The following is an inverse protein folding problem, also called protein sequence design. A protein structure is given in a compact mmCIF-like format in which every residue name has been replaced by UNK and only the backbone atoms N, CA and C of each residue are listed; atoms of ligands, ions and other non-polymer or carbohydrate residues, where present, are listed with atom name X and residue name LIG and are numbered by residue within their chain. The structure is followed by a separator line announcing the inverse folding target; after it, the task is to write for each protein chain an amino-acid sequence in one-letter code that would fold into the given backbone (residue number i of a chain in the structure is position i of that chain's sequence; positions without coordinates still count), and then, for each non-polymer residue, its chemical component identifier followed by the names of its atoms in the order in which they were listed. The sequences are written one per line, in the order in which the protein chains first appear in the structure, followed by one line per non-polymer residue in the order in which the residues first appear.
data_IF_932234214977
#
_entry.id   IF_932234214977
#
_cell.length_a   1.000
_cell.length_b   1.000
_cell.length_c   1.000
_cell.angle_alpha   90.00
_cell.angle_beta   90.00
_cell.angle_gamma   90.00
#
_symmetry.space_group_name_H-M   'P 1'
#
loop_
_entity.id
_entity.type
_entity.pdbx_description
1 polymer ?
#
# COMPACT_ATOMS: atom_id res chain seq x y z
N UNK A 1 29.49 16.08 -24.40
CA UNK A 1 28.15 15.36 -25.56
C UNK A 1 27.49 13.95 -25.04
N UNK A 2 26.78 14.08 -23.78
CA UNK A 2 26.51 12.83 -23.18
C UNK A 2 25.43 13.46 -22.29
N UNK A 3 23.81 14.47 -22.68
CA UNK A 3 23.09 14.72 -21.61
C UNK A 3 21.82 14.55 -22.43
N UNK A 4 21.76 13.79 -23.74
CA UNK A 4 20.68 13.39 -24.69
C UNK A 4 20.33 11.83 -24.22
N UNK A 5 20.61 10.84 -23.79
CA UNK A 5 20.32 9.71 -23.72
C UNK A 5 19.47 9.37 -22.53
N UNK A 6 18.94 9.77 -21.63
CA UNK A 6 17.97 9.89 -20.27
C UNK A 6 17.03 10.72 -20.28
N UNK A 7 16.16 10.69 -21.71
CA UNK A 7 14.59 11.05 -21.91
C UNK A 7 14.09 10.26 -22.82
N UNK A 8 13.80 9.42 -23.07
CA UNK A 8 13.16 8.61 -23.65
C UNK A 8 12.57 7.24 -22.80
N UNK A 9 12.87 7.03 -21.48
CA UNK A 9 12.34 6.26 -20.59
C UNK A 9 12.25 6.79 -19.01
N UNK A 10 11.21 8.34 -19.24
CA UNK A 10 11.12 8.76 -17.71
C UNK A 10 9.33 8.14 -17.03
N UNK A 11 9.22 6.95 -16.28
CA UNK A 11 7.76 6.92 -16.63
C UNK A 11 7.10 7.59 -16.00
N UNK A 12 7.18 8.79 -15.72
CA UNK A 12 6.34 9.74 -15.08
C UNK A 12 6.18 10.63 -15.93
N UNK A 13 7.12 10.56 -16.99
CA UNK A 13 6.46 11.78 -18.33
C UNK A 13 5.76 10.54 -19.51
N UNK A 14 5.84 9.39 -19.25
CA UNK A 14 4.89 8.63 -20.06
C UNK A 14 3.51 8.38 -19.11
N UNK A 15 3.43 8.71 -17.90
CA UNK A 15 2.57 8.39 -17.39
C UNK A 15 1.34 10.11 -17.75
N UNK A 16 2.16 11.00 -17.37
CA UNK A 16 1.78 12.43 -18.16
C UNK A 16 1.07 12.65 -19.29
N UNK A 17 1.92 12.05 -20.66
CA UNK A 17 1.40 12.23 -21.62
C UNK A 17 0.58 11.06 -21.96
N UNK A 18 -0.12 9.91 -21.60
CA UNK A 18 -0.93 8.88 -21.32
C UNK A 18 -2.28 9.75 -20.66
N UNK A 19 -2.23 10.31 -19.48
CA UNK A 19 -3.03 10.99 -19.04
C UNK A 19 -3.50 12.46 -19.83
N UNK A 20 -2.72 13.08 -20.26
CA UNK A 20 -2.95 14.39 -21.37
C UNK A 20 -3.90 13.49 -22.73
N UNK A 21 -3.67 12.68 -22.79
CA UNK A 21 -4.21 12.15 -24.40
C UNK A 21 -5.55 11.95 -23.95
N UNK A 22 -5.61 11.19 -22.33
CA UNK A 22 -6.86 10.61 -21.91
C UNK A 22 -7.64 12.21 -21.58
N UNK A 23 -7.13 13.11 -20.96
CA UNK A 23 -8.00 13.96 -20.21
C UNK A 23 -9.16 14.53 -21.82
N UNK A 24 -8.37 14.58 -22.90
CA UNK A 24 -9.11 15.00 -24.09
C UNK A 24 -10.57 14.69 -23.96
N UNK A 25 -11.18 13.52 -23.23
CA UNK A 25 -12.19 12.85 -23.76
C UNK A 25 -12.53 12.15 -22.83
N UNK A 26 -13.20 12.98 -21.62
CA UNK A 26 -13.91 11.72 -20.53
C UNK A 26 -15.19 12.22 -20.32
N UNK A 27 -16.24 11.09 -20.78
CA UNK A 27 -17.69 11.47 -20.74
C UNK A 27 -18.25 11.90 -19.45
N UNK A 28 -19.08 12.93 -19.06
CA UNK A 28 -19.59 12.64 -17.83
C UNK A 28 -20.14 11.78 -17.06
N UNK A 29 -20.54 11.30 -17.66
CA UNK A 29 -21.58 9.67 -18.03
C UNK A 29 -20.13 8.61 -16.80
N UNK A 30 -19.31 9.08 -17.65
CA UNK A 30 -18.21 8.00 -17.24
C UNK A 30 -17.38 8.40 -16.25
N UNK A 31 -17.10 9.38 -16.10
CA UNK A 31 -16.28 10.24 -14.99
C UNK A 31 -18.05 10.42 -13.55
N UNK A 32 -19.01 10.32 -13.81
CA UNK A 32 -20.15 9.66 -12.73
C UNK A 32 -20.06 8.47 -12.08
N UNK A 33 -20.07 7.49 -13.39
CA UNK A 33 -19.62 6.31 -12.90
C UNK A 33 -18.47 5.90 -12.16
N UNK A 34 -17.40 6.20 -12.55
CA UNK A 34 -16.86 6.05 -12.14
C UNK A 34 -16.37 6.63 -10.32
N UNK A 35 -17.18 7.72 -10.30
CA UNK A 35 -17.55 8.63 -8.53
C UNK A 35 -17.95 7.51 -8.11
N UNK A 36 -19.29 7.16 -8.89
CA UNK A 36 -20.40 6.19 -8.12
C UNK A 36 -19.95 4.27 -7.43
N UNK A 37 -18.71 4.25 -8.11
CA UNK A 37 -17.92 2.95 -8.24
C UNK A 37 -17.20 3.05 -7.07
N UNK A 38 -16.33 4.13 -7.30
CA UNK A 38 -15.52 4.76 -5.81
C UNK A 38 -16.69 4.64 -4.76
N UNK A 39 -17.82 5.36 -4.52
CA UNK A 39 -18.84 5.27 -3.09
C UNK A 39 -19.17 4.35 -2.85
N UNK A 40 -19.42 3.33 -3.85
CA UNK A 40 -19.71 1.88 -3.88
C UNK A 40 -18.80 1.22 -3.02
N UNK A 41 -17.64 0.82 -3.66
CA UNK A 41 -16.60 0.51 -3.17
C UNK A 41 -16.13 0.77 -1.66
N UNK A 42 -16.23 2.20 -1.28
CA UNK A 42 -16.17 3.17 -0.07
C UNK A 42 -16.94 2.38 0.87
N UNK A 43 -18.61 2.12 0.89
CA UNK A 43 -19.43 1.33 1.39
C UNK A 43 -19.33 -0.30 1.40
N UNK A 44 -19.07 -1.03 0.67
CA UNK A 44 -19.09 -2.19 0.36
C UNK A 44 -17.59 -2.95 0.57
N UNK A 45 -16.76 -2.91 0.96
CA UNK A 45 -15.04 -3.26 0.60
C UNK A 45 -15.60 -4.70 1.63
N UNK A 46 -15.24 -5.87 0.97
CA UNK A 46 -15.42 -6.66 1.86
C UNK A 46 -14.35 -6.78 2.72
N UNK A 47 -14.27 -7.25 3.99
CA UNK A 47 -12.75 -7.58 4.39
C UNK A 47 -12.27 -9.00 3.33
N UNK A 48 -11.17 -8.63 2.91
CA UNK A 48 -9.92 -9.31 1.90
C UNK A 48 -10.40 -10.72 2.61
N UNK A 49 -11.06 -11.74 1.55
CA UNK A 49 -11.47 -12.62 1.59
C UNK A 49 -10.01 -13.54 1.65
N UNK A 50 -9.79 -14.75 2.10
CA UNK A 50 -8.88 -15.42 2.64
C UNK A 50 -8.68 -16.39 1.36
N UNK A 51 -6.93 -15.37 1.12
CA UNK A 51 -6.51 -15.82 -0.70
C UNK A 51 -6.21 -14.74 -1.75
N UNK A 52 -7.09 -13.58 -1.17
CA UNK A 52 -6.16 -12.09 -1.72
C UNK A 52 -5.32 -11.60 -1.84
N UNK A 53 -4.71 -11.50 -2.74
CA UNK A 53 -3.06 -11.03 -3.05
C UNK A 53 -3.84 -9.38 -2.60
N UNK A 54 -2.38 -9.13 -1.69
CA UNK A 54 -2.47 -7.58 -1.52
C UNK A 54 -1.50 -7.38 -2.02
N UNK A 55 -2.23 -7.10 -3.03
CA UNK A 55 -2.08 -5.77 -4.26
C UNK A 55 -1.16 -4.54 -3.70
N UNK A 56 -1.12 -4.20 -2.99
CA UNK A 56 -0.86 -3.27 -2.06
C UNK A 56 1.06 -3.32 -1.86
N UNK A 57 1.64 -2.40 -2.71
CA UNK A 57 2.99 -2.15 -2.26
C UNK A 57 3.73 -1.62 -0.88
N UNK A 58 3.33 -2.48 -0.03
CA UNK A 58 4.17 -2.52 1.60
C UNK A 58 5.77 -2.15 1.92
N UNK A 59 6.47 -0.99 2.16
CA UNK A 59 7.53 -0.48 2.31
C UNK A 59 8.28 0.01 3.77
N UNK A 60 9.09 -0.76 4.23
CA UNK A 60 9.53 0.14 5.06
C UNK A 60 10.27 1.30 5.53
N UNK A 61 10.10 2.29 5.70
CA UNK A 61 10.79 3.78 5.64
C UNK A 61 11.87 3.51 6.82
N UNK A 62 11.14 3.22 8.49
CA UNK A 62 12.02 3.72 9.56
C UNK A 62 11.38 2.77 10.46
N UNK A 63 12.31 2.52 11.53
CA UNK A 63 11.93 1.82 12.42
C UNK A 63 12.72 2.86 13.64
N UNK A 64 11.97 3.48 14.38
CA UNK A 64 12.55 4.33 15.09
C UNK A 64 12.76 3.56 16.50
N UNK A 65 11.89 2.33 17.23
CA UNK A 65 11.87 1.64 18.28
C UNK A 65 11.30 0.10 18.01
N UNK A 66 11.55 -0.59 18.83
CA UNK A 66 10.93 -2.19 18.28
C UNK A 66 9.15 -1.81 18.80
N UNK A 67 8.92 -1.26 19.00
CA UNK A 67 7.35 -0.90 18.87
C UNK A 67 6.83 -0.09 17.99
N UNK A 68 7.79 1.13 17.20
CA UNK A 68 7.26 1.52 16.34
C UNK A 68 7.50 1.54 14.85
N UNK A 69 6.84 1.86 13.99
CA UNK A 69 7.68 1.43 12.65
C UNK A 69 6.75 2.76 11.65
N UNK A 70 7.18 3.21 10.54
CA UNK A 70 7.24 3.98 9.84
C UNK A 70 6.66 3.22 8.26
N UNK A 71 5.63 3.10 7.86
CA UNK A 71 5.40 2.54 6.65
C UNK A 71 4.95 2.92 5.05
N UNK A 72 5.47 2.94 4.01
CA UNK A 72 4.91 3.32 3.01
C UNK A 72 3.95 2.54 2.36
N UNK A 73 3.03 2.55 2.22
CA UNK A 73 1.50 1.79 1.56
C UNK A 73 0.83 2.44 0.65
N UNK A 74 0.81 1.50 -1.14
CA UNK A 74 0.30 1.96 -1.81
C UNK A 74 -0.43 0.64 -2.66
N UNK A 75 -1.76 0.92 -2.53
CA UNK A 75 -2.55 -0.11 -3.21
C UNK A 75 -3.23 1.06 -4.02
N UNK A 76 -3.34 0.17 -5.37
CA UNK A 76 -3.78 1.10 -6.59
C UNK A 76 -5.38 1.18 -6.63
N UNK A 77 -5.71 0.29 -5.89
CA UNK A 77 -7.41 0.33 -6.12
C UNK A 77 -8.35 1.17 -4.84
N UNK A 78 -7.42 1.16 -3.85
CA UNK A 78 -8.01 1.42 -2.26
C UNK A 78 -7.29 3.38 -1.87
N UNK A 79 -5.98 3.02 -2.04
CA UNK A 79 -5.45 3.89 -1.09
C UNK A 79 -3.92 4.22 -1.31
N UNK A 80 -3.14 5.28 -0.76
CA UNK A 80 -2.00 5.77 -0.95
C UNK A 80 -1.36 6.17 0.65
N UNK A 81 -0.80 5.94 1.73
CA UNK A 81 0.03 6.60 2.43
C UNK A 81 1.60 6.65 2.12
N UNK A 82 2.08 7.93 2.54
CA UNK A 82 3.65 7.88 1.89
C UNK A 82 4.12 7.42 3.61
N UNK A 83 4.34 8.35 4.67
CA UNK A 83 4.74 8.07 5.81
C UNK A 83 3.56 7.66 7.08
N UNK A 84 3.22 6.30 7.25
CA UNK A 84 2.67 6.41 8.30
C UNK A 84 3.01 5.54 8.86
N UNK A 85 2.18 5.89 10.36
CA UNK A 85 3.23 5.11 11.95
C UNK A 85 2.15 4.35 11.92
N UNK A 86 3.00 3.22 12.14
CA UNK A 86 2.16 1.28 12.38
C UNK A 86 2.48 1.25 14.30
N UNK A 87 2.04 1.02 14.82
CA UNK A 87 2.82 0.38 16.38
C UNK A 87 2.35 -1.47 16.40
N UNK A 88 3.61 -1.84 17.12
CA UNK A 88 3.64 -2.98 17.42
C UNK A 88 2.15 -4.10 18.42
N UNK A 89 1.61 -4.79 18.44
CA UNK A 89 0.05 -5.17 18.53
C UNK A 89 0.19 -7.17 18.69
N UNK A 90 -0.62 -7.74 19.38
CA UNK A 90 -0.89 -9.04 18.83
C UNK A 90 -1.83 -9.36 18.04
N UNK A 91 -1.77 -9.87 17.41
CA UNK A 91 -2.46 -10.73 16.24
C UNK A 91 -4.14 -11.33 16.73
N UNK A 92 -5.45 -10.51 16.90
CA UNK A 92 -6.93 -10.50 17.24
C UNK A 92 -7.21 -12.10 16.95
N UNK A 93 -6.79 -11.94 15.44
CA UNK A 93 -7.45 -12.73 14.26
C UNK A 93 -6.64 -12.96 13.54
N UNK A 94 -6.68 -14.42 12.66
CA UNK A 94 -6.07 -14.99 11.68
C UNK A 94 -6.16 -14.09 10.50
N UNK A 95 -4.78 -14.04 9.49
CA UNK A 95 -4.60 -13.48 8.66
C UNK A 95 -3.62 -13.44 7.60
N UNK A 96 -3.05 -12.62 6.46
CA UNK A 96 -1.80 -12.49 6.06
C UNK A 96 -1.28 -11.57 6.38
N UNK A 97 0.00 -11.28 6.21
CA UNK A 97 0.88 -10.62 6.22
C UNK A 97 0.75 -9.48 4.80
N UNK A 98 0.94 -8.37 5.46
CA UNK A 98 0.64 -7.40 4.09
C UNK A 98 1.61 -7.33 3.19
N UNK A 99 3.09 -7.76 4.09
CA UNK A 99 4.42 -7.07 3.03
C UNK A 99 5.24 -8.31 2.72
N UNK A 100 5.09 -9.67 3.18
CA UNK A 100 5.30 -10.66 2.30
C UNK A 100 4.12 -11.41 2.48
N UNK A 101 3.06 -12.08 2.31
CA UNK A 101 2.08 -12.59 2.29
C UNK A 101 2.11 -14.06 3.28
N UNK A 102 2.84 -13.89 4.09
CA UNK A 102 2.88 -15.19 4.83
C UNK A 102 2.03 -15.41 5.51
N UNK A 103 1.01 -16.48 6.44
CA UNK A 103 -0.04 -16.45 7.28
C UNK A 103 0.49 -16.03 8.35
N UNK A 104 -0.83 -14.80 9.46
CA UNK A 104 -0.49 -14.80 10.36
C UNK A 104 -1.76 -15.61 11.51
N UNK A 105 -1.37 -15.79 12.73
CA UNK A 105 -2.29 -16.80 13.26
C UNK A 105 -2.40 -15.59 14.52
N UNK A 106 -3.68 -16.18 15.57
CA UNK A 106 -3.90 -15.24 16.64
C UNK A 106 -2.80 -15.91 17.70
N UNK A 107 -2.66 -14.00 18.19
CA UNK A 107 -1.64 -14.48 18.87
C UNK A 107 -0.16 -13.97 18.44
N UNK A 108 0.35 -13.86 17.31
CA UNK A 108 1.48 -13.80 16.52
C UNK A 108 1.41 -12.07 16.92
N UNK A 109 3.16 -11.72 17.19
CA UNK A 109 3.28 -10.51 17.12
C UNK A 109 3.10 -9.54 15.68
N UNK A 110 2.80 -8.65 15.63
CA UNK A 110 2.14 -7.86 14.67
C UNK A 110 2.34 -6.46 14.87
N UNK A 111 2.42 -5.66 13.37
CA UNK A 111 2.46 -4.23 13.51
C UNK A 111 0.65 -4.01 12.64
N UNK A 112 0.10 -3.19 13.35
CA UNK A 112 -0.86 -2.21 12.68
C UNK A 112 -1.35 -0.62 12.72
N UNK A 113 -1.49 -0.31 11.66
CA UNK A 113 -1.83 1.37 11.61
C UNK A 113 -2.28 1.65 12.73
N UNK A 114 -1.41 3.03 13.03
CA UNK A 114 -2.26 3.79 14.40
C UNK A 114 -3.66 3.82 13.66
N UNK A 115 -4.55 4.04 14.83
CA UNK A 115 -5.94 4.33 15.20
C UNK A 115 -5.84 5.97 14.68
N UNK A 116 -7.20 6.27 13.45
CA UNK A 116 -7.01 7.43 13.69
C UNK A 116 -8.62 7.76 13.19
N UNK A 117 -8.99 8.92 13.28
CA UNK A 117 -10.66 9.50 13.35
C UNK A 117 -10.35 10.40 11.99
N UNK A 118 -11.13 10.07 10.72
CA UNK A 118 -11.63 8.66 10.59
C UNK A 118 -10.86 7.32 10.48
N UNK A 119 -11.38 6.26 10.43
CA UNK A 119 -10.41 4.82 10.63
C UNK A 119 -9.88 4.95 9.67
N UNK A 120 -7.96 4.66 9.43
CA UNK A 120 -7.31 4.50 7.75
C UNK A 120 -8.34 3.61 6.87
N UNK A 121 -8.02 3.57 5.65
CA UNK A 121 -9.06 2.46 4.61
C UNK A 121 -8.36 1.18 5.11
N UNK A 122 -6.75 0.82 5.40
CA UNK A 122 -6.26 -0.44 5.98
C UNK A 122 -5.95 -0.56 7.13
N UNK A 123 -6.85 -0.34 8.14
CA UNK A 123 -7.08 -0.46 9.49
C UNK A 123 -7.11 -1.63 9.78
N UNK A 124 -7.31 -2.26 8.77
CA UNK A 124 -7.28 -4.07 9.31
C UNK A 124 -6.05 -4.79 9.28
N UNK A 125 -5.47 -4.08 8.08
CA UNK A 125 -3.87 -4.54 8.11
C UNK A 125 -3.08 -4.95 8.81
N UNK A 126 -2.14 -5.96 8.68
CA UNK A 126 -1.16 -6.75 10.04
C UNK A 126 -0.08 -7.50 9.17
N UNK A 127 1.09 -6.41 9.66
CA UNK A 127 2.43 -7.30 9.03
C UNK A 127 3.32 -8.17 9.81
N UNK A 128 3.65 -8.90 10.00
CA UNK A 128 4.19 -9.78 11.09
C UNK A 128 5.56 -8.89 11.93
N UNK A 129 5.71 -8.69 12.72
CA UNK A 129 6.71 -8.40 13.53
C UNK A 129 8.11 -8.96 12.67
N UNK A 130 8.59 -10.47 12.58
CA UNK A 130 9.45 -10.99 12.21
C UNK A 130 10.00 -10.09 10.96
N UNK A 131 8.84 -10.15 10.00
CA UNK A 131 9.28 -10.01 8.55
C UNK A 131 9.45 -8.13 8.38
N UNK A 132 9.49 -7.15 9.92
CA UNK A 132 10.20 -6.27 9.61
C UNK A 132 10.91 -5.91 10.03
N UNK A 133 11.55 -6.84 10.84
CA UNK A 133 13.36 -6.90 11.44
C UNK A 133 13.70 -7.47 10.41
N UNK A 134 13.45 -8.34 9.29
CA UNK A 134 13.95 -8.99 8.11
C UNK A 134 13.73 -7.93 7.15
N UNK A 135 13.38 -6.78 7.18
CA UNK A 135 13.26 -5.76 6.40
C UNK A 135 14.08 -4.45 6.81
N UNK A 136 14.30 -4.90 8.00
CA UNK A 136 14.89 -3.03 8.50
C UNK A 136 16.33 -3.94 8.20
N UNK A 137 16.77 -5.39 8.53
CA UNK A 137 18.03 -5.50 8.18
C UNK A 137 18.30 -6.11 6.23
N UNK A 138 17.73 -5.64 5.68
CA UNK A 138 18.25 -5.65 3.73
C UNK A 138 17.61 -7.59 3.51
N UNK A 139 17.18 -8.08 4.80
CA UNK A 139 17.02 -9.64 3.79
C UNK A 139 15.50 -9.43 3.61
N UNK A 140 14.63 -8.80 3.10
CA UNK A 140 13.18 -8.67 2.14
C UNK A 140 13.37 -7.38 1.73
N UNK A 141 13.59 -7.10 0.29
CA UNK A 141 13.36 -6.12 -0.39
C UNK A 141 11.88 -5.68 -0.47
N UNK A 142 11.87 -4.26 0.33
CA UNK A 142 10.85 -3.87 0.31
C UNK A 142 10.44 -3.41 -1.91
N UNK A 143 9.05 -3.91 -2.18
CA UNK A 143 8.59 -4.38 -2.89
C UNK A 143 8.68 -2.98 -4.01
N UNK A 144 9.63 -2.05 -3.58
CA UNK A 144 9.94 -0.83 -4.71
C UNK A 144 10.78 -1.24 -5.46
N UNK A 145 9.95 -0.97 -7.23
CA UNK A 145 11.13 -0.85 -8.11
C UNK A 145 11.80 0.65 -7.71
N UNK A 146 13.17 0.21 -7.99
CA UNK A 146 14.09 1.42 -8.47
C UNK A 146 13.16 2.23 -9.17
N UNK A 147 13.38 3.25 -9.03
CA UNK A 147 13.22 4.43 -10.24
C UNK A 147 13.84 4.89 -11.51
#
# INVERSE_FOLDING_TARGET
MLAKMMDICDPWRQTIGLLSLMSGRVDPAVTRLAALHVQFERRHSPLPMAGERFDAQVCLIERPTSATATIAWRDATHCSYGDQLWHAARARVSGVCAMSGRAIRVGDAVFKPRRGRPAPLNASAMILAAVLNEAANGAIQARFPAA
#
